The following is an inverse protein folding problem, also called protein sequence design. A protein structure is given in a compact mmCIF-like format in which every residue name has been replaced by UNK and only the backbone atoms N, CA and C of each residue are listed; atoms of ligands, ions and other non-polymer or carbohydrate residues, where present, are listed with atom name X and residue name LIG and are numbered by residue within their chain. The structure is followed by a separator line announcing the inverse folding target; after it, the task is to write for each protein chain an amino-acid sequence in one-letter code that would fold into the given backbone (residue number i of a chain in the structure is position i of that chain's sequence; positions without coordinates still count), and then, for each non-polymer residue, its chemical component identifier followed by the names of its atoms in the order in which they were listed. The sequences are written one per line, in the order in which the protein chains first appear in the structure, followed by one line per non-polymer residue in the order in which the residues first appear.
data_IF_242679849022
#
_entry.id   IF_242679849022
#
_cell.length_a   1.000
_cell.length_b   1.000
_cell.length_c   1.000
_cell.angle_alpha   90.00
_cell.angle_beta   90.00
_cell.angle_gamma   90.00
#
_symmetry.space_group_name_H-M   'P 1'
#
loop_
_entity.id
_entity.type
_entity.pdbx_description
1 polymer ?
#
# COMPACT_ATOMS: atom_id res chain seq x y z
N UNK A 1 -13.41 -42.12 -11.26
CA UNK A 1 -13.60 -41.77 -9.61
C UNK A 1 -13.39 -40.44 -9.34
N UNK A 2 -14.07 -39.94 -8.72
CA UNK A 2 -14.20 -38.54 -7.93
C UNK A 2 -13.02 -38.67 -7.15
N UNK A 3 -11.74 -37.89 -6.73
CA UNK A 3 -10.81 -37.81 -6.40
C UNK A 3 -11.87 -37.42 -4.43
N UNK A 4 -11.03 -37.78 -3.46
CA UNK A 4 -11.38 -38.13 -2.07
C UNK A 4 -11.31 -35.97 -1.96
N UNK A 5 -12.02 -35.71 -0.91
CA UNK A 5 -11.08 -34.35 -0.33
C UNK A 5 -10.11 -34.10 -0.10
N UNK A 6 -9.26 -35.40 0.69
CA UNK A 6 -7.88 -35.43 1.65
C UNK A 6 -7.24 -35.62 0.20
N UNK A 7 -7.38 -36.34 -0.93
CA UNK A 7 -6.50 -36.44 -1.94
C UNK A 7 -6.45 -34.93 -2.58
N UNK A 8 -7.93 -34.38 -2.89
CA UNK A 8 -7.85 -33.16 -3.41
C UNK A 8 -6.73 -31.60 -2.57
N UNK A 9 -7.17 -32.12 -1.29
CA UNK A 9 -6.20 -31.51 -0.28
C UNK A 9 -4.76 -31.15 -0.32
N UNK A 10 -4.73 -32.67 -0.24
CA UNK A 10 -2.52 -33.28 -0.33
C UNK A 10 -2.35 -32.48 -2.03
N UNK A 11 -3.17 -32.56 -3.16
CA UNK A 11 -2.71 -32.17 -4.50
C UNK A 11 -2.85 -30.84 -4.48
N UNK A 12 -3.10 -30.16 -3.67
CA UNK A 12 -3.33 -28.60 -3.72
C UNK A 12 -2.23 -28.15 -3.05
N UNK A 13 -1.60 -28.75 -1.90
CA UNK A 13 -0.62 -28.48 -0.81
C UNK A 13 0.55 -28.89 -1.49
N UNK A 14 0.94 -29.75 -2.05
CA UNK A 14 1.36 -30.35 -3.21
C UNK A 14 2.14 -29.49 -4.09
N UNK A 15 1.14 -28.91 -4.82
CA UNK A 15 1.50 -28.33 -6.28
C UNK A 15 1.99 -26.30 -5.86
N UNK A 16 0.92 -25.99 -4.66
CA UNK A 16 1.40 -24.96 -3.85
C UNK A 16 2.68 -24.81 -3.27
N UNK A 17 3.73 -26.08 -2.81
CA UNK A 17 4.90 -26.12 -2.63
C UNK A 17 5.74 -26.46 -3.78
N UNK A 18 5.58 -26.72 -4.73
CA UNK A 18 5.99 -26.78 -5.87
C UNK A 18 6.36 -25.43 -6.62
N UNK A 19 4.73 -24.47 -6.45
CA UNK A 19 4.95 -23.62 -6.92
C UNK A 19 5.78 -22.32 -5.88
N UNK A 20 6.05 -22.67 -5.09
CA UNK A 20 6.83 -22.00 -4.21
C UNK A 20 8.48 -22.32 -4.55
N UNK A 21 8.82 -23.06 -5.04
CA UNK A 21 10.10 -23.37 -5.61
C UNK A 21 10.19 -22.80 -6.89
N UNK A 22 9.64 -22.98 -8.13
CA UNK A 22 9.34 -22.27 -8.98
C UNK A 22 9.50 -20.79 -9.37
N UNK A 23 8.41 -20.03 -7.56
CA UNK A 23 8.67 -18.66 -8.08
C UNK A 23 10.02 -18.23 -7.39
N UNK A 24 10.80 -18.99 -6.29
CA UNK A 24 11.91 -18.90 -6.21
C UNK A 24 12.78 -18.63 -7.21
N UNK A 25 12.53 -19.68 -8.20
CA UNK A 25 13.39 -19.86 -9.09
C UNK A 25 13.48 -18.60 -10.06
N UNK A 26 12.60 -18.32 -10.61
CA UNK A 26 12.12 -17.01 -11.32
C UNK A 26 12.23 -15.98 -10.88
N UNK A 27 12.01 -15.87 -9.80
CA UNK A 27 12.89 -14.87 -9.15
C UNK A 27 14.13 -14.47 -9.01
N UNK A 28 14.81 -15.65 -8.46
CA UNK A 28 16.39 -15.74 -8.61
C UNK A 28 16.75 -15.66 -10.22
N UNK A 29 16.52 -16.05 -11.48
CA UNK A 29 16.77 -15.77 -12.61
C UNK A 29 16.60 -14.58 -13.04
N UNK A 30 16.04 -13.34 -12.32
CA UNK A 30 15.64 -12.17 -12.58
C UNK A 30 16.71 -10.94 -11.30
N UNK A 31 17.63 -11.61 -10.81
CA UNK A 31 18.60 -10.65 -10.13
C UNK A 31 18.93 -9.68 -10.75
N UNK A 32 18.67 -8.60 -10.25
CA UNK A 32 19.12 -6.98 -10.50
C UNK A 32 18.13 -6.66 -12.18
N UNK A 33 16.62 -6.83 -11.98
CA UNK A 33 16.30 -6.94 -13.00
C UNK A 33 14.92 -5.82 -12.65
N UNK A 34 14.08 -6.38 -11.43
CA UNK A 34 12.84 -5.83 -10.83
C UNK A 34 13.24 -4.48 -9.65
N UNK A 35 12.91 -3.37 -10.69
CA UNK A 35 13.71 -1.99 -10.15
C UNK A 35 12.10 -1.60 -8.86
N UNK A 36 11.06 -1.85 -9.87
CA UNK A 36 9.57 -0.90 -8.75
C UNK A 36 9.00 -2.79 -7.80
N UNK A 37 8.88 -2.40 -6.82
CA UNK A 37 8.63 -3.13 -5.71
C UNK A 37 7.43 -3.02 -5.10
N UNK A 38 5.91 -3.37 -5.29
CA UNK A 38 4.68 -3.43 -4.24
C UNK A 38 4.73 -4.23 -3.39
N UNK A 39 4.55 -3.29 -2.11
CA UNK A 39 4.29 -4.41 -0.97
C UNK A 39 2.99 -3.73 -0.50
N UNK A 40 2.15 -4.78 0.41
CA UNK A 40 0.77 -4.32 0.81
C UNK A 40 0.33 -6.30 1.67
N UNK A 41 -0.21 -5.82 2.69
CA UNK A 41 -0.88 -7.03 3.34
C UNK A 41 -2.39 -6.85 3.33
N UNK A 42 -2.30 -8.36 3.65
CA UNK A 42 -3.97 -8.89 4.28
C UNK A 42 -4.33 -9.73 5.26
N UNK A 43 -5.34 -9.21 6.39
CA UNK A 43 -5.85 -10.27 7.03
C UNK A 43 -6.54 -11.58 7.07
N UNK A 44 -6.18 -12.51 7.09
CA UNK A 44 -7.09 -14.06 7.19
C UNK A 44 -6.99 -15.14 7.94
N UNK A 45 -8.07 -15.57 8.55
CA UNK A 45 -8.45 -16.21 9.87
C UNK A 45 -8.02 -17.30 9.60
N UNK A 46 -6.49 -17.81 10.84
CA UNK A 46 -5.83 -19.03 11.01
C UNK A 46 -6.42 -19.67 12.11
N UNK A 47 -7.52 -20.87 12.57
CA UNK A 47 -8.35 -21.13 13.79
C UNK A 47 -9.01 -20.17 14.04
N UNK A 48 -9.64 -18.99 13.31
CA UNK A 48 -10.27 -18.23 14.37
C UNK A 48 -9.23 -16.96 14.72
N UNK A 49 -7.75 -16.59 14.45
CA UNK A 49 -7.01 -15.83 14.48
C UNK A 49 -6.61 -15.00 13.96
N UNK A 50 -6.72 -13.87 13.85
CA UNK A 50 -5.80 -12.83 12.59
C UNK A 50 -4.43 -13.47 12.09
N UNK A 51 -4.38 -13.83 11.20
CA UNK A 51 -2.96 -13.73 10.08
C UNK A 51 -2.71 -12.93 9.25
N UNK A 52 -1.56 -11.71 9.11
CA UNK A 52 -1.00 -11.28 8.87
C UNK A 52 -0.15 -11.67 7.15
N UNK A 53 -0.44 -11.57 6.40
CA UNK A 53 0.08 -12.15 4.80
C UNK A 53 0.10 -11.11 4.14
N UNK A 54 2.00 -11.17 4.29
CA UNK A 54 2.89 -10.00 3.30
C UNK A 54 2.89 -10.57 1.78
N UNK A 55 2.29 -10.00 0.95
CA UNK A 55 2.76 -9.48 -0.47
C UNK A 55 3.50 -8.81 -1.37
N UNK A 56 4.52 -9.41 -2.04
CA UNK A 56 5.24 -8.57 -2.09
C UNK A 56 5.18 -8.69 -4.11
N UNK A 57 5.19 -7.73 -4.78
CA UNK A 57 4.72 -7.63 -6.06
C UNK A 57 5.71 -7.24 -6.96
N UNK A 58 6.13 -7.39 -8.30
CA UNK A 58 6.69 -6.76 -9.39
C UNK A 58 5.76 -5.63 -10.11
N UNK A 59 5.55 -4.38 -9.79
CA UNK A 59 4.68 -3.14 -10.16
C UNK A 59 4.75 -3.35 -11.78
N UNK A 60 5.59 -3.83 -12.65
CA UNK A 60 6.34 -3.24 -13.35
C UNK A 60 5.67 -4.52 -14.72
N UNK A 61 5.81 -5.54 -14.36
CA UNK A 61 5.66 -6.82 -14.85
C UNK A 61 4.19 -7.63 -13.89
N UNK A 62 3.21 -7.34 -12.96
CA UNK A 62 2.42 -7.73 -12.28
C UNK A 62 2.88 -8.90 -11.64
N UNK A 63 4.24 -9.30 -11.76
CA UNK A 63 4.39 -10.53 -11.19
C UNK A 63 4.37 -10.61 -9.20
N UNK A 64 3.59 -12.05 -9.16
CA UNK A 64 3.60 -11.96 -7.25
C UNK A 64 5.16 -12.55 -7.55
N UNK A 65 6.35 -11.82 -6.32
CA UNK A 65 7.66 -12.25 -6.06
C UNK A 65 7.75 -12.76 -4.79
N UNK A 66 6.66 -12.32 -3.53
CA UNK A 66 7.16 -13.26 -2.37
C UNK A 66 5.74 -12.75 -1.72
N UNK A 67 5.61 -14.16 -1.26
CA UNK A 67 4.14 -14.28 -0.09
C UNK A 67 4.83 -14.75 1.50
N UNK A 68 4.40 -14.13 2.64
CA UNK A 68 5.21 -14.21 3.66
C UNK A 68 4.05 -14.20 5.02
N UNK A 69 4.08 -15.32 6.15
CA UNK A 69 3.16 -14.61 7.14
C UNK A 69 4.33 -13.76 8.69
N UNK A 70 3.55 -12.78 8.28
CA UNK A 70 4.32 -12.34 9.55
C UNK A 70 3.37 -11.67 10.76
N UNK A 71 4.29 -11.50 11.81
CA UNK A 71 3.88 -10.97 13.23
C UNK A 71 3.06 -10.28 13.05
N UNK A 72 3.52 -8.95 12.52
CA UNK A 72 3.06 -7.62 12.70
C UNK A 72 3.38 -6.67 11.36
N UNK A 73 2.88 -5.61 11.36
CA UNK A 73 3.55 -4.89 10.42
C UNK A 73 4.30 -3.83 11.01
N UNK A 74 4.97 -3.70 11.86
CA UNK A 74 6.35 -3.03 12.30
C UNK A 74 7.17 -2.81 10.87
N UNK A 75 7.57 -1.64 11.29
CA UNK A 75 9.00 -1.47 10.05
C UNK A 75 10.14 -2.60 10.33
N UNK A 76 10.24 -3.02 11.14
CA UNK A 76 11.47 -4.05 11.71
C UNK A 76 11.20 -5.37 11.55
N UNK A 77 9.62 -5.47 11.50
CA UNK A 77 9.44 -7.08 10.97
C UNK A 77 9.27 -7.22 8.86
N UNK A 78 8.84 -5.59 8.80
CA UNK A 78 8.53 -5.96 7.17
C UNK A 78 9.75 -5.71 6.76
N UNK A 79 11.35 -4.84 7.29
CA UNK A 79 12.24 -4.67 6.55
C UNK A 79 13.07 -6.06 6.66
N UNK A 80 13.04 -6.95 7.74
CA UNK A 80 13.96 -8.52 7.64
C UNK A 80 13.28 -8.88 6.74
N UNK A 81 11.74 -8.76 6.45
CA UNK A 81 11.57 -9.77 5.57
C UNK A 81 11.85 -9.62 4.01
N UNK A 82 11.80 -7.85 3.52
CA UNK A 82 11.90 -7.87 2.17
C UNK A 82 13.70 -7.05 2.06
N UNK A 83 14.21 -7.41 2.90
CA UNK A 83 15.51 -6.53 2.66
C UNK A 83 16.44 -7.71 1.54
N UNK A 84 16.83 -9.05 2.06
CA UNK A 84 17.49 -9.72 1.23
C UNK A 84 16.28 -9.50 -0.55
N UNK A 85 15.23 -9.59 -0.40
CA UNK A 85 14.25 -9.28 -1.46
C UNK A 85 14.92 -8.31 -2.63
N UNK A 86 14.83 -7.10 -1.95
CA UNK A 86 15.35 -5.99 -2.45
C UNK A 86 16.89 -5.85 -2.74
N UNK A 87 17.62 -6.68 -1.87
CA UNK A 87 19.36 -6.49 -2.62
C UNK A 87 19.73 -7.46 -3.37
N UNK A 88 18.90 -8.35 -3.61
CA UNK A 88 19.01 -9.97 -4.66
C UNK A 88 18.48 -8.70 -6.08
N UNK A 89 16.85 -8.30 -6.13
CA UNK A 89 16.52 -7.59 -7.39
C UNK A 89 16.95 -6.31 -7.57
N UNK A 90 17.77 -5.84 -6.78
CA UNK A 90 17.79 -4.24 -7.29
C UNK A 90 16.78 -3.33 -7.48
N UNK A 91 16.27 -2.92 -6.09
CA UNK A 91 15.11 -2.71 -6.10
C UNK A 91 15.42 -1.10 -5.97
N UNK A 92 14.67 -0.27 -6.46
CA UNK A 92 15.14 0.84 -6.38
C UNK A 92 13.83 2.08 -5.84
N UNK A 93 12.58 1.85 -6.19
CA UNK A 93 11.51 2.05 -5.52
C UNK A 93 10.41 1.03 -5.18
N UNK A 94 10.13 1.14 -3.94
CA UNK A 94 9.08 0.80 -2.82
C UNK A 94 7.63 1.53 -3.44
N UNK A 95 6.35 0.95 -3.87
CA UNK A 95 5.34 1.39 -4.26
C UNK A 95 4.35 0.97 -2.89
N UNK A 96 3.66 1.87 -1.94
CA UNK A 96 3.22 0.85 -0.84
C UNK A 96 1.84 2.56 -0.36
N UNK A 97 0.85 1.49 0.39
CA UNK A 97 -0.10 2.79 1.00
C UNK A 97 0.99 3.53 1.94
N UNK A 98 0.03 4.53 2.47
CA UNK A 98 0.61 5.58 3.76
C UNK A 98 1.24 5.26 4.50
N UNK A 99 1.32 3.98 5.27
CA UNK A 99 1.73 3.59 6.18
C UNK A 99 3.14 4.05 6.94
N UNK A 100 3.71 4.74 7.90
CA UNK A 100 4.52 5.24 8.79
C UNK A 100 5.52 4.12 8.65
N UNK A 101 5.28 2.75 9.21
CA UNK A 101 6.40 1.36 9.03
C UNK A 101 6.93 1.49 7.69
N UNK A 102 6.51 1.70 6.49
CA UNK A 102 6.27 1.35 4.56
C UNK A 102 7.34 2.75 4.32
N UNK A 103 6.71 3.82 4.96
CA UNK A 103 8.26 4.95 5.06
C UNK A 103 9.07 4.61 5.75
N UNK A 104 9.45 4.52 6.56
CA UNK A 104 10.97 4.24 7.47
C UNK A 104 11.19 2.79 6.84
N UNK A 105 10.65 1.95 6.44
CA UNK A 105 11.35 0.63 5.63
C UNK A 105 11.92 0.81 4.30
N UNK A 106 11.29 2.18 3.66
CA UNK A 106 12.29 2.80 2.47
C UNK A 106 13.41 3.55 2.49
N UNK A 107 13.18 4.55 3.65
CA UNK A 107 14.24 5.13 4.08
C UNK A 107 15.37 4.26 5.01
N UNK A 108 15.40 3.33 5.54
CA UNK A 108 16.04 2.56 6.03
C UNK A 108 16.65 1.73 4.82
N UNK A 109 16.15 1.26 3.80
CA UNK A 109 17.08 0.45 2.19
C UNK A 109 17.46 1.73 1.76
N UNK A 110 17.30 2.55 1.46
CA UNK A 110 17.57 3.47 1.12
C UNK A 110 16.97 3.24 -0.77
N UNK A 111 15.94 3.07 -0.35
CA UNK A 111 14.70 3.18 -1.92
C UNK A 111 13.97 4.50 -2.29
N UNK A 112 14.50 4.75 -3.37
CA UNK A 112 12.64 5.51 -3.36
C UNK A 112 11.10 5.54 -2.76
N UNK A 113 10.41 6.32 -2.34
CA UNK A 113 9.19 5.61 -2.00
C UNK A 113 8.31 6.19 -2.97
N UNK A 114 7.28 5.60 -3.63
CA UNK A 114 6.23 6.10 -4.41
C UNK A 114 5.01 5.71 -3.58
N UNK A 115 4.13 6.73 -2.53
CA UNK A 115 2.65 6.35 -2.34
C UNK A 115 1.32 6.32 -3.23
N UNK A 116 1.02 4.95 -2.80
CA UNK A 116 -0.11 5.00 -3.45
C UNK A 116 -1.05 6.01 -3.80
N UNK A 117 -1.34 6.32 -4.72
CA UNK A 117 -2.16 7.27 -4.82
C UNK A 117 -3.69 6.93 -4.83
N UNK A 118 -3.87 5.87 -4.90
CA UNK A 118 -5.47 5.73 -4.77
C UNK A 118 -6.18 5.56 -3.45
N UNK A 119 -5.18 5.24 -2.57
CA UNK A 119 -4.91 5.00 -1.26
C UNK A 119 -5.17 6.47 -0.19
N UNK A 120 -3.95 7.18 -1.32
CA UNK A 120 -3.55 8.69 -0.66
C UNK A 120 -4.89 9.25 -0.91
N UNK A 121 -5.60 9.23 -1.92
CA UNK A 121 -6.56 10.01 -2.46
C UNK A 121 -7.91 9.66 -1.90
N UNK A 122 -8.32 8.32 -1.92
CA UNK A 122 -9.16 7.57 -1.03
C UNK A 122 -9.79 8.71 0.80
N UNK A 123 -8.43 8.55 1.37
CA UNK A 123 -8.10 8.65 2.48
C UNK A 123 -8.16 10.28 2.80
N UNK A 124 -7.51 11.06 1.63
CA UNK A 124 -8.04 12.57 1.45
C UNK A 124 -9.47 12.95 1.25
N UNK A 125 -9.77 12.19 0.86
CA UNK A 125 -11.37 12.37 0.42
C UNK A 125 -12.01 12.21 1.51
N UNK A 126 -12.22 11.69 1.99
CA UNK A 126 -12.64 10.47 3.20
C UNK A 126 -12.85 12.42 4.89
N UNK A 127 -10.83 12.33 4.87
CA UNK A 127 -10.77 13.31 5.60
C UNK A 127 -11.47 14.38 5.63
N UNK A 128 -11.56 15.13 4.51
CA UNK A 128 -11.72 16.60 3.98
C UNK A 128 -13.74 16.51 3.94
N UNK A 129 -14.03 15.49 3.49
CA UNK A 129 -15.16 15.07 3.98
C UNK A 129 -15.84 15.31 5.34
N UNK A 130 -14.82 14.62 6.02
CA UNK A 130 -15.29 14.72 7.69
C UNK A 130 -15.14 16.27 7.77
N UNK A 131 -13.74 17.03 7.66
CA UNK A 131 -13.82 18.25 8.16
C UNK A 131 -14.57 18.87 7.63
N UNK A 132 -15.28 19.15 6.07
CA UNK A 132 -16.41 19.69 6.00
C UNK A 132 -17.61 19.67 6.38
N UNK A 133 -18.25 18.53 7.03
CA UNK A 133 -19.40 18.58 7.41
C UNK A 133 -19.06 18.78 8.35
N UNK A 134 -18.15 18.96 9.63
CA UNK A 134 -17.89 19.33 10.57
C UNK A 134 -17.79 20.62 10.87
N UNK A 135 -17.22 21.68 9.93
CA UNK A 135 -17.38 23.03 9.71
C UNK A 135 -19.00 23.73 9.23
N UNK A 136 -19.76 22.73 9.01
CA UNK A 136 -20.97 23.09 8.20
C UNK A 136 -21.85 23.08 9.57
N UNK A 137 -21.98 21.68 10.20
CA UNK A 137 -22.30 21.49 11.48
C UNK A 137 -21.91 22.41 12.70
N UNK A 138 -20.61 23.45 12.48
CA UNK A 138 -20.22 24.10 13.96
C UNK A 138 -20.26 25.84 12.79
N UNK A 139 -20.99 26.04 12.32
CA UNK A 139 -20.63 27.50 11.79
C UNK A 139 -20.03 28.44 12.26
N UNK A 140 -20.02 28.45 13.78
CA UNK A 140 -19.03 29.31 14.77
C UNK A 140 -17.89 28.46 15.09
N UNK A 141 -17.07 27.76 14.41
CA UNK A 141 -16.24 26.56 14.25
C UNK A 141 -14.62 27.69 15.05
N UNK A 142 -14.48 29.09 14.71
CA UNK A 142 -13.42 29.80 14.82
C UNK A 142 -13.54 30.89 15.92
N UNK A 143 -13.57 31.17 16.80
CA UNK A 143 -13.49 32.04 17.59
C UNK A 143 -11.86 32.19 17.79
N UNK A 144 -11.10 31.78 17.00
CA UNK A 144 -9.69 31.87 17.07
C UNK A 144 -8.99 33.04 15.86
N UNK A 145 -8.04 33.66 16.22
CA UNK A 145 -7.74 35.00 16.73
C UNK A 145 -7.34 34.89 14.17
N UNK A 146 -7.81 34.01 13.72
CA UNK A 146 -7.50 33.99 12.44
C UNK A 146 -8.42 34.74 11.60
N UNK A 147 -9.26 34.91 11.97
CA UNK A 147 -10.38 35.69 10.90
C UNK A 147 -10.87 35.22 9.51
N UNK A 148 -10.82 33.69 9.67
CA UNK A 148 -11.56 33.17 8.47
C UNK A 148 -12.49 32.52 8.75
N UNK A 149 -13.26 32.58 7.61
CA UNK A 149 -14.79 32.49 7.40
C UNK A 149 -14.93 30.37 7.24
N UNK A 150 -15.98 30.31 7.89
CA UNK A 150 -16.18 29.03 7.06
C UNK A 150 -16.59 28.79 5.10
N UNK A 151 -16.87 29.67 4.70
CA UNK A 151 -16.45 29.56 3.26
C UNK A 151 -14.98 29.56 2.90
N UNK A 152 -14.53 30.14 3.68
CA UNK A 152 -12.86 29.98 3.09
C UNK A 152 -12.22 28.62 3.56
N UNK A 153 -12.75 28.24 4.54
CA UNK A 153 -12.07 26.88 4.71
C UNK A 153 -12.54 25.65 3.71
N UNK A 154 -13.85 25.97 3.77
CA UNK A 154 -14.44 25.20 2.29
C UNK A 154 -13.39 25.34 1.29
N UNK A 155 -13.17 26.42 0.71
CA UNK A 155 -12.35 26.48 -0.26
C UNK A 155 -11.04 26.20 0.12
N UNK A 156 -10.45 26.29 0.94
CA UNK A 156 -9.07 25.76 1.39
C UNK A 156 -9.20 24.01 1.37
N UNK A 157 -9.83 23.41 1.92
CA UNK A 157 -10.06 22.24 1.70
C UNK A 157 -10.36 21.25 0.65
N UNK A 158 -11.19 22.07 -0.53
CA UNK A 158 -11.40 21.64 -1.80
C UNK A 158 -9.86 22.25 -2.48
N UNK A 159 -9.02 23.31 -2.37
CA UNK A 159 -8.39 22.94 -2.93
C UNK A 159 -6.93 22.33 -2.57
N UNK A 160 -7.20 21.92 -1.13
CA UNK A 160 -5.78 21.17 -1.21
C UNK A 160 -6.48 19.35 -1.61
N UNK A 161 -7.59 19.39 -2.08
CA UNK A 161 -7.96 17.86 -2.45
C UNK A 161 -7.73 18.04 -4.20
N UNK A 162 -7.29 18.99 -4.53
CA UNK A 162 -7.30 19.55 -5.55
C UNK A 162 -6.05 19.39 -6.13
N UNK A 163 -5.07 19.75 -5.42
CA UNK A 163 -3.85 19.68 -4.98
C UNK A 163 -3.18 17.95 -5.34
N UNK A 164 -3.52 17.34 -3.93
CA UNK A 164 -3.59 15.92 -3.88
C UNK A 164 -4.00 14.70 -4.86
N UNK A 165 -5.16 15.30 -5.47
CA UNK A 165 -5.44 14.46 -6.86
C UNK A 165 -4.75 14.52 -8.11
N UNK A 166 -4.71 16.19 -7.76
CA UNK A 166 -4.37 16.55 -9.10
C UNK A 166 -2.28 16.74 -10.12
N UNK A 167 -1.49 16.64 -8.39
CA UNK A 167 -0.30 16.68 -8.22
C UNK A 167 0.41 17.75 -9.20
N UNK A 168 -0.23 18.97 -9.47
CA UNK A 168 0.77 20.17 -10.07
C UNK A 168 2.17 19.87 -9.86
N UNK A 169 3.07 20.72 -10.69
CA UNK A 169 4.18 20.74 -10.80
C UNK A 169 4.86 21.68 -9.45
N UNK A 170 3.95 22.33 -9.07
CA UNK A 170 4.41 23.54 -8.22
C UNK A 170 3.23 23.30 -6.71
N UNK A 171 2.94 22.43 -6.48
CA UNK A 171 1.81 21.54 -5.67
C UNK A 171 2.36 21.59 -3.89
N UNK A 172 3.65 21.52 -4.12
CA UNK A 172 4.30 21.71 -2.53
C UNK A 172 4.38 22.95 -2.06
N UNK A 173 4.48 24.03 -3.03
CA UNK A 173 4.90 25.45 -2.62
C UNK A 173 3.52 25.72 -2.77
N UNK A 174 2.01 24.90 -3.01
CA UNK A 174 0.56 25.78 -3.18
C UNK A 174 0.36 24.98 -1.34
N UNK A 175 1.00 23.89 -1.27
CA UNK A 175 0.32 23.53 0.33
C UNK A 175 1.36 24.30 1.14
N UNK A 176 2.25 24.49 1.09
CA UNK A 176 2.67 25.37 2.21
C UNK A 176 2.50 26.83 2.04
N UNK A 177 2.26 27.11 1.05
CA UNK A 177 1.34 27.89 1.56
C UNK A 177 0.02 28.49 2.20
N UNK A 178 -0.71 27.21 2.02
CA UNK A 178 -2.03 26.65 2.73
C UNK A 178 -1.52 26.69 4.20
N UNK A 179 -0.48 25.85 4.43
CA UNK A 179 0.02 25.70 5.90
C UNK A 179 0.28 27.01 6.72
N UNK A 180 1.01 27.77 5.89
CA UNK A 180 1.10 29.28 6.54
C UNK A 180 -0.48 29.96 6.84
N UNK A 181 -1.33 29.97 6.03
CA UNK A 181 -2.67 30.36 6.88
C UNK A 181 -2.65 29.98 8.07
N UNK A 182 -2.57 28.63 8.26
CA UNK A 182 -2.90 27.78 9.23
C UNK A 182 -2.09 27.82 10.47
N UNK A 183 -0.71 28.47 10.76
CA UNK A 183 0.70 28.90 11.57
C UNK A 183 0.30 28.64 12.52
N UNK A 184 -0.96 29.86 12.87
CA UNK A 184 -1.56 30.33 14.19
C UNK A 184 -2.32 29.58 15.14
N UNK A 185 -2.74 28.96 14.35
CA UNK A 185 -3.45 27.42 14.82
C UNK A 185 -2.87 26.94 16.30
N UNK A 186 -3.19 26.89 17.40
CA UNK A 186 -2.75 26.46 18.72
C UNK A 186 -2.43 24.82 18.73
N UNK A 187 -1.55 24.29 19.26
CA UNK A 187 -1.94 22.58 19.40
C UNK A 187 -2.82 22.67 20.50
N UNK A 188 -3.37 21.16 20.55
CA UNK A 188 -4.51 21.02 21.88
C UNK A 188 -3.81 21.44 22.73
N UNK A 189 -4.52 21.59 24.18
CA UNK A 189 -4.17 21.18 25.24
C UNK A 189 -4.47 19.44 25.57
N UNK A 190 -3.34 19.53 26.63
CA UNK A 190 -3.50 17.68 26.85
C UNK A 190 -5.01 17.00 26.67
N UNK A 191 -5.67 17.87 27.28
CA UNK A 191 -7.48 17.23 27.68
C UNK A 191 -8.24 17.77 26.50
N UNK A 192 -7.92 18.88 25.70
CA UNK A 192 -8.96 19.14 24.35
C UNK A 192 -8.42 18.38 23.27
N UNK A 193 -9.64 18.21 22.66
CA UNK A 193 -9.07 18.11 21.16
C UNK A 193 -9.31 19.03 20.02
N UNK A 194 -8.01 18.39 19.09
CA UNK A 194 -7.67 19.62 18.47
C UNK A 194 -8.63 19.75 17.50
N UNK A 195 -8.32 21.22 17.28
CA UNK A 195 -9.07 22.31 16.60
C UNK A 195 -9.38 21.69 15.05
N UNK A 196 -10.35 22.22 14.09
CA UNK A 196 -10.43 22.03 12.99
C UNK A 196 -8.91 22.78 12.43
N UNK A 197 -9.12 24.07 12.83
CA UNK A 197 -7.47 24.31 11.62
C UNK A 197 -6.82 23.75 12.27
N UNK A 198 -6.32 23.58 13.62
CA UNK A 198 -4.95 22.59 14.05
C UNK A 198 -4.96 21.64 13.11
N UNK A 199 -5.76 20.96 12.83
CA UNK A 199 -6.21 19.60 11.68
C UNK A 199 -5.47 19.60 10.50
N UNK A 200 -6.45 20.77 10.01
CA UNK A 200 -6.07 20.83 8.76
C UNK A 200 -4.54 21.64 8.43
N UNK A 201 -4.16 22.31 9.50
CA UNK A 201 -2.57 22.91 9.19
C UNK A 201 -1.59 21.22 9.16
N UNK A 202 -2.02 20.40 10.47
CA UNK A 202 -0.90 19.05 10.11
C UNK A 202 -0.99 18.60 8.43
N UNK A 203 -2.30 18.19 8.33
CA UNK A 203 -2.60 17.70 7.23
C UNK A 203 -1.84 18.82 6.11
N UNK A 204 -1.60 19.30 5.61
CA UNK A 204 -1.00 20.41 4.58
C UNK A 204 0.02 20.38 4.96
N UNK A 205 0.93 20.13 5.92
CA UNK A 205 2.22 20.13 6.73
C UNK A 205 2.45 18.60 6.14
N UNK A 206 2.03 17.76 6.55
CA UNK A 206 2.05 16.60 6.09
C UNK A 206 2.31 15.96 4.68
N UNK A 207 1.27 16.35 4.00
CA UNK A 207 1.56 16.22 2.35
C UNK A 207 2.45 16.86 1.96
N UNK A 208 2.84 18.55 2.33
CA UNK A 208 3.98 18.88 1.77
C UNK A 208 5.39 17.86 1.89
N UNK A 209 5.22 17.24 3.38
CA UNK A 209 6.72 16.70 3.87
C UNK A 209 6.90 15.45 2.93
N UNK A 210 5.55 14.67 2.78
CA UNK A 210 5.47 13.57 1.80
C UNK A 210 5.15 13.96 0.20
N UNK A 211 5.29 15.76 -0.15
CA UNK A 211 5.79 15.26 -1.68
C UNK A 211 6.59 14.73 -2.52
N UNK A 212 7.42 14.61 -2.34
CA UNK A 212 8.21 13.45 -2.74
C UNK A 212 8.26 12.13 -3.32
N UNK A 213 7.39 11.88 -2.17
CA UNK A 213 6.82 10.38 -1.91
C UNK A 213 5.54 10.28 -2.96
N UNK A 214 4.45 11.13 -3.11
CA UNK A 214 3.32 11.37 -3.69
C UNK A 214 3.45 11.63 -5.23
N UNK A 215 4.61 12.72 -5.71
CA UNK A 215 4.65 12.97 -6.83
C UNK A 215 6.19 11.66 -7.65
N UNK A 216 6.54 10.91 -6.45
CA UNK A 216 7.84 10.27 -7.60
C UNK A 216 7.48 9.65 -8.63
N UNK A 217 6.38 9.39 -9.23
CA UNK A 217 6.01 8.25 -10.67
C UNK A 217 5.95 9.51 -11.73
N UNK A 218 6.05 10.33 -11.34
CA UNK A 218 5.90 11.58 -12.47
C UNK A 218 7.32 11.82 -12.93
N UNK A 219 8.63 11.30 -12.29
CA UNK A 219 10.04 11.36 -12.22
C UNK A 219 10.70 10.28 -12.29
N UNK A 220 9.97 9.46 -11.26
CA UNK A 220 11.18 7.91 -12.03
C UNK A 220 10.98 7.54 -13.56
N UNK A 221 11.50 6.72 -13.60
CA UNK A 221 12.05 6.50 -14.81
C UNK A 221 13.02 4.85 -14.61
N UNK A 222 12.83 3.82 -15.00
CA UNK A 222 13.02 2.26 -15.04
C UNK A 222 14.37 2.60 -15.92
N UNK A 223 15.65 1.57 -16.13
CA UNK A 223 16.47 1.56 -17.09
C UNK A 223 16.44 1.12 -18.62
N UNK A 224 15.02 0.68 -18.98
CA UNK A 224 14.74 0.96 -19.79
C UNK A 224 13.99 1.80 -20.61
N UNK A 225 13.01 2.77 -19.66
CA UNK A 225 12.26 4.19 -19.56
C UNK A 225 11.09 3.93 -19.41
N UNK A 226 10.89 2.96 -18.95
CA UNK A 226 9.61 2.31 -17.64
C UNK A 226 9.01 3.77 -16.99
N UNK A 227 8.06 3.49 -16.44
CA UNK A 227 7.15 4.69 -15.68
C UNK A 227 6.37 3.96 -14.76
N UNK A 228 5.73 4.43 -13.68
CA UNK A 228 5.22 4.12 -12.98
C UNK A 228 4.37 4.83 -12.85
N UNK A 229 2.93 4.15 -12.60
CA UNK A 229 1.50 4.77 -12.81
C UNK A 229 0.83 5.51 -11.18
N UNK A 230 2.01 5.58 -10.53
CA UNK A 230 1.71 5.90 -9.26
C UNK A 230 0.56 5.06 -7.76
N UNK A 231 0.05 3.61 -8.36
CA UNK A 231 -0.76 3.02 -7.63
C UNK A 231 -0.10 1.97 -7.50
N UNK A 232 -0.30 1.31 -6.22
CA UNK A 232 -0.09 -0.02 -6.23
C UNK A 232 -1.36 -1.14 -6.29
N UNK A 233 -2.27 -0.66 -7.75
CA UNK A 233 -2.97 -1.68 -7.84
C UNK A 233 -2.81 -3.24 -8.04
N UNK A 234 -1.34 -3.27 -8.88
CA UNK A 234 -1.32 -4.36 -9.23
C UNK A 234 -1.30 -5.34 -7.87
N UNK A 235 -0.32 -4.97 -6.78
CA UNK A 235 -0.33 -6.05 -5.37
C UNK A 235 -1.42 -5.80 -4.64
N UNK A 236 -2.47 -4.84 -4.95
CA UNK A 236 -4.23 -5.04 -4.22
C UNK A 236 -5.21 -5.97 -5.37
N UNK A 237 -4.68 -6.06 -6.38
CA UNK A 237 -5.39 -7.11 -7.12
C UNK A 237 -4.78 -8.87 -6.99
N UNK A 238 -3.69 -8.85 -6.95
CA UNK A 238 -3.28 -9.97 -6.33
C UNK A 238 -3.68 -10.40 -5.05
N UNK A 239 -4.05 -9.70 -4.18
CA UNK A 239 -4.59 -9.94 -2.80
C UNK A 239 -5.83 -9.62 -2.82
N UNK A 240 -6.55 -9.09 -3.52
CA UNK A 240 -7.78 -9.19 -3.93
C UNK A 240 -8.58 -10.51 -4.46
N UNK A 241 -8.10 -10.54 -5.43
CA UNK A 241 -8.86 -11.51 -6.72
C UNK A 241 -7.72 -13.40 -6.26
N UNK A 242 -6.70 -13.23 -5.39
CA UNK A 242 -6.32 -14.30 -5.36
C UNK A 242 -5.78 -14.79 -4.07
N UNK A 243 -5.72 -13.74 -2.87
CA UNK A 243 -5.83 -14.71 -1.46
C UNK A 243 -7.33 -14.63 -1.34
N UNK A 244 -7.90 -13.01 -0.97
CA UNK A 244 -8.99 -12.87 -0.27
C UNK A 244 -9.92 -13.59 -1.28
N UNK A 245 -10.19 -13.77 -1.92
CA UNK A 245 -11.32 -14.56 -2.85
C UNK A 245 -11.28 -16.37 -2.38
N UNK A 246 -10.16 -16.55 -2.28
CA UNK A 246 -10.05 -18.00 -1.78
C UNK A 246 -10.20 -18.06 -0.57
N UNK A 247 -9.92 -16.99 0.54
CA UNK A 247 -9.82 -17.49 1.91
C UNK A 247 -11.53 -17.51 1.98
N UNK A 248 -12.02 -16.33 1.35
CA UNK A 248 -13.59 -16.80 1.71
C UNK A 248 -14.34 -17.90 1.11
N UNK A 249 -13.57 -18.75 0.17
CA UNK A 249 -14.25 -19.79 -0.45
C UNK A 249 -13.58 -21.32 0.40
N UNK A 250 -12.93 -20.97 1.27
CA UNK A 250 -12.18 -22.21 1.56
C UNK A 250 -13.08 -21.92 3.23
N UNK A 251 -13.21 -21.44 3.57
CA UNK A 251 -13.62 -21.07 5.58
C UNK A 251 -12.65 -20.66 6.00
N UNK A 252 -11.56 -20.57 6.11
CA UNK A 252 -10.26 -20.11 6.80
C UNK A 252 -9.57 -21.16 6.48
N UNK A 253 -7.94 -20.92 6.88
CA UNK A 253 -7.01 -21.72 7.59
C UNK A 253 -7.00 -22.49 8.42
N UNK A 254 -6.35 -23.69 8.64
CA UNK A 254 -5.86 -24.38 9.76
C UNK A 254 -4.48 -23.99 10.33
N UNK A 255 -3.37 -24.10 9.15
CA UNK A 255 -2.04 -24.07 9.28
C UNK A 255 -1.50 -22.91 8.20
N UNK A 256 -0.37 -22.32 8.65
CA UNK A 256 0.57 -21.47 7.97
C UNK A 256 1.14 -21.79 6.88
N UNK A 257 1.66 -23.03 6.38
CA UNK A 257 1.85 -23.75 4.99
C UNK A 257 1.01 -23.67 4.33
N UNK A 258 -0.55 -24.06 4.93
CA UNK A 258 -1.80 -23.90 3.60
C UNK A 258 -2.19 -22.62 3.06
N UNK A 259 -1.81 -21.88 4.03
CA UNK A 259 -2.02 -20.31 3.30
C UNK A 259 -0.45 -19.82 2.57
N UNK A 260 0.35 -20.26 2.47
CA UNK A 260 1.39 -19.76 1.67
C UNK A 260 1.54 -21.11 0.79
N UNK A 261 1.38 -22.01 0.62
CA UNK A 261 1.11 -23.03 -0.86
C UNK A 261 -0.17 -22.40 -1.08
N UNK A 262 -1.83 -22.25 -0.44
CA UNK A 262 -2.19 -21.68 -1.68
C UNK A 262 -1.96 -20.28 -1.91
N UNK A 263 -1.90 -19.63 -1.64
CA UNK A 263 -1.24 -17.92 -2.26
C UNK A 263 -0.17 -17.82 -3.57
N UNK A 264 0.82 -18.65 -3.13
CA UNK A 264 1.46 -19.42 -3.87
C UNK A 264 1.21 -19.54 -4.95
N UNK A 265 0.22 -20.71 -5.14
CA UNK A 265 -0.41 -21.38 -6.46
C UNK A 265 -1.01 -20.62 -7.02
N UNK A 266 -1.89 -19.77 -7.01
CA UNK A 266 -2.73 -18.90 -7.11
C UNK A 266 -1.74 -17.96 -7.59
N UNK A 267 -0.86 -17.27 -6.65
CA UNK A 267 0.19 -16.05 -7.41
C UNK A 267 0.74 -16.43 -8.58
N UNK A 268 1.55 -17.76 -8.58
CA UNK A 268 2.51 -18.62 -9.70
C UNK A 268 1.31 -18.80 -11.14
N UNK A 269 0.21 -19.51 -10.81
CA UNK A 269 -0.64 -19.85 -12.02
C UNK A 269 -1.09 -18.20 -12.82
N UNK A 270 -1.02 -17.24 -12.07
CA UNK A 270 -1.59 -16.03 -12.26
C UNK A 270 -0.45 -15.18 -13.25
N UNK A 271 0.47 -15.97 -13.17
CA UNK A 271 1.85 -15.20 -13.56
C UNK A 271 1.74 -16.23 -15.19
N UNK A 272 1.55 -17.10 -15.18
CA UNK A 272 1.50 -17.48 -16.50
C UNK A 272 0.78 -17.45 -17.45
N UNK A 273 0.77 -17.27 -18.56
CA UNK A 273 -0.14 -17.45 -20.00
C UNK A 273 -1.47 -18.44 -19.70
N UNK A 274 -2.22 -18.15 -20.34
CA UNK A 274 -3.36 -19.15 -20.73
C UNK A 274 -2.68 -20.60 -21.05
N UNK A 275 -2.09 -20.72 -21.75
CA UNK A 275 -1.18 -22.08 -22.26
C UNK A 275 -0.23 -23.05 -21.19
N UNK A 276 -0.56 -22.44 -19.81
CA UNK A 276 0.48 -22.72 -18.86
C UNK A 276 0.10 -24.60 -18.77
N UNK A 277 1.54 -25.18 -19.13
CA UNK A 277 1.18 -26.80 -18.24
C UNK A 277 1.06 -26.96 -16.94
N UNK A 278 -0.57 -27.35 -16.28
CA UNK A 278 -0.51 -27.63 -14.72
C UNK A 278 0.18 -29.07 -14.52
N UNK A 279 1.05 -29.17 -15.45
CA UNK A 279 1.58 -30.77 -14.94
C UNK A 279 2.87 -30.35 -14.56
N UNK A 280 3.55 -29.18 -14.48
CA UNK A 280 4.95 -28.97 -13.65
C UNK A 280 4.81 -28.45 -12.01
N UNK A 281 3.23 -28.68 -11.46
CA UNK A 281 2.96 -28.39 -10.58
C UNK A 281 2.86 -29.57 -9.53
N UNK A 282 2.66 -30.70 -10.49
CA UNK A 282 2.42 -32.02 -9.97
C UNK A 282 2.99 -33.03 -9.53
#
# INVERSE_FOLDING_TARGET
HPLSKSAVYNNVQAAGAQAIRLRQQWVTGRAGTIQALGIDFTHVKRLGQDTIVAVATSILSGAALDFDIIDDESAETIQAWVRELCERLQVEVLVSDDADALKTVADELGLEHQLCRAHVNRNVHALIGALGTQALEHPDPVPDRSGLTVAQLLDDLQQLEEIIKGLPYDGQSQLDHLAERYQTAPPPSAMAKASMLYRLRLLTLDWSENWSRLARFQHWRGTHGERLDGTNNVTEQIIGQRVKERYRTMRGYKRDASILNVSSLIGWIGMQGPDYNLGELI
#
